data_IF_290482483066
#
_entry.id   IF_290482483066
#
_cell.length_a   1.000
_cell.length_b   1.000
_cell.length_c   1.000
_cell.angle_alpha   90.00
_cell.angle_beta   90.00
_cell.angle_gamma   90.00
#
_symmetry.space_group_name_H-M   'P 1'
#
loop_
_entity.id
_entity.type
_entity.pdbx_description
1 polymer ?
#
# COMPACT_ATOMS: atom_id res chain seq x y z
N UNK A 1 16.71 3.29 4.82
CA UNK A 1 15.36 3.27 4.65
C UNK A 1 15.28 4.68 5.18
N UNK A 2 14.34 5.83 4.30
CA UNK A 2 14.27 7.18 4.52
C UNK A 2 12.56 7.31 4.42
N UNK A 3 12.16 8.23 5.59
CA UNK A 3 10.72 8.36 5.67
C UNK A 3 10.84 9.57 4.81
N UNK A 4 9.50 9.49 3.93
CA UNK A 4 8.76 11.09 3.08
C UNK A 4 7.90 11.70 3.96
N UNK A 5 8.66 13.07 3.46
CA UNK A 5 7.31 13.99 4.52
C UNK A 5 6.75 14.93 3.16
N UNK A 6 6.23 15.99 3.33
CA UNK A 6 5.53 16.58 2.96
C UNK A 6 6.12 17.92 1.96
N UNK A 7 7.66 17.90 2.57
CA UNK A 7 8.63 18.93 1.98
C UNK A 7 9.90 18.79 1.15
N UNK A 8 9.54 17.26 0.97
CA UNK A 8 11.00 16.56 0.52
C UNK A 8 10.96 16.83 -0.67
N UNK A 9 11.74 17.52 -1.58
CA UNK A 9 11.93 17.91 -3.01
C UNK A 9 13.12 17.18 -4.22
N UNK A 10 13.63 16.15 -3.36
CA UNK A 10 14.10 15.50 -3.84
C UNK A 10 13.60 13.78 -4.12
N UNK A 11 13.94 13.69 -5.33
CA UNK A 11 13.68 11.60 -5.73
C UNK A 11 14.75 11.28 -4.55
N UNK A 12 14.36 10.37 -3.86
CA UNK A 12 15.23 9.31 -3.25
C UNK A 12 15.79 8.53 -3.10
N UNK A 13 16.86 7.86 -3.91
CA UNK A 13 17.11 6.58 -4.56
C UNK A 13 17.05 5.43 -3.19
N UNK A 14 16.56 4.52 -3.53
CA UNK A 14 16.96 3.26 -2.79
C UNK A 14 15.53 3.71 -2.02
N UNK A 15 14.90 2.40 -0.52
CA UNK A 15 13.93 1.98 0.01
C UNK A 15 13.76 3.11 0.73
N UNK A 16 12.58 4.19 0.57
CA UNK A 16 11.45 5.12 1.14
C UNK A 16 10.02 4.17 1.88
N UNK A 17 9.70 4.88 3.26
CA UNK A 17 8.47 5.01 4.15
C UNK A 17 7.96 5.90 3.56
N UNK A 18 6.42 5.99 2.38
CA UNK A 18 5.61 6.78 2.47
C UNK A 18 4.07 6.83 3.69
N UNK A 19 4.16 7.87 3.83
CA UNK A 19 2.67 7.63 4.81
C UNK A 19 1.62 7.85 3.34
N UNK A 20 0.56 6.09 3.94
CA UNK A 20 -0.31 6.74 2.53
C UNK A 20 -0.99 7.49 2.23
N UNK A 21 -1.77 8.64 2.86
CA UNK A 21 -2.29 10.16 2.43
C UNK A 21 -0.85 10.72 1.48
N UNK A 22 -0.11 10.16 2.04
CA UNK A 22 0.98 11.19 0.27
C UNK A 22 1.37 10.57 -0.95
N UNK A 23 0.97 9.00 -0.54
CA UNK A 23 1.14 8.18 -2.22
C UNK A 23 0.27 9.02 -3.31
N UNK A 24 -0.08 9.95 -3.39
CA UNK A 24 -0.80 10.43 -4.76
C UNK A 24 0.07 11.60 -5.45
N UNK A 25 -0.06 10.88 -6.60
CA UNK A 25 0.78 11.70 -7.41
C UNK A 25 2.57 11.48 -7.57
N UNK A 26 3.05 10.31 -6.64
CA UNK A 26 4.02 9.83 -6.48
C UNK A 26 3.61 8.08 -7.61
N UNK A 27 4.76 7.76 -7.80
CA UNK A 27 4.72 5.79 -8.66
C UNK A 27 5.78 5.24 -7.98
N UNK A 28 5.83 3.89 -7.93
CA UNK A 28 7.30 3.18 -7.66
C UNK A 28 7.07 1.70 -8.21
N UNK A 29 8.38 1.66 -8.79
CA UNK A 29 8.31 0.23 -9.44
C UNK A 29 7.62 -0.85 -8.61
N UNK A 30 8.02 -1.10 -7.16
CA UNK A 30 7.55 -1.94 -6.63
C UNK A 30 6.99 -0.94 -5.22
N UNK A 31 5.79 -1.25 -4.54
CA UNK A 31 5.21 -0.90 -3.40
C UNK A 31 5.73 -2.17 -2.43
N UNK A 32 5.24 -2.08 -0.95
CA UNK A 32 5.25 -2.79 0.04
C UNK A 32 4.01 -2.10 0.65
N UNK A 33 2.80 -2.56 1.02
CA UNK A 33 1.79 -2.06 2.20
C UNK A 33 2.33 -3.07 3.22
N UNK A 34 2.97 -2.36 4.59
CA UNK A 34 3.14 -3.01 5.56
C UNK A 34 2.22 -3.89 6.46
N UNK A 35 1.14 -3.69 6.36
CA UNK A 35 0.17 -3.66 7.30
C UNK A 35 -1.37 -3.54 6.46
N UNK A 36 -1.83 -4.63 5.51
CA UNK A 36 -3.32 -4.60 4.72
C UNK A 36 -4.14 -5.40 5.55
N UNK A 37 -4.53 -5.22 6.99
CA UNK A 37 -5.15 -5.99 7.91
C UNK A 37 -6.17 -5.38 7.73
N UNK A 38 -7.22 -5.83 8.25
CA UNK A 38 -8.82 -5.53 8.72
C UNK A 38 -8.76 -4.52 9.74
N UNK A 39 -7.59 -4.88 10.75
CA UNK A 39 -7.10 -3.40 12.11
C UNK A 39 -6.87 -2.21 11.36
N UNK A 40 -6.33 -2.01 10.18
CA UNK A 40 -5.63 -0.88 9.76
C UNK A 40 -6.70 -0.65 8.62
N UNK A 41 -7.23 -0.92 7.90
CA UNK A 41 -8.07 -1.42 6.25
C UNK A 41 -9.58 -2.24 6.49
N UNK A 42 -10.11 -1.93 7.57
CA UNK A 42 -11.93 -2.33 7.78
C UNK A 42 -12.84 -1.46 7.53
N UNK A 43 -12.46 -0.10 7.63
CA UNK A 43 -13.74 0.68 7.44
C UNK A 43 -13.24 1.28 5.83
N UNK A 44 -14.53 1.63 5.33
CA UNK A 44 -14.56 1.96 3.81
C UNK A 44 -14.45 2.88 3.84
N UNK A 45 -14.69 4.27 4.46
CA UNK A 45 -13.96 5.48 4.30
C UNK A 45 -12.40 5.31 4.14
N UNK A 46 -12.08 4.09 4.23
CA UNK A 46 -10.01 3.62 4.07
C UNK A 46 -9.76 2.82 2.69
N UNK A 47 -11.31 2.69 1.94
CA UNK A 47 -10.82 1.96 0.50
C UNK A 47 -10.16 2.87 -0.24
N UNK A 48 -10.79 4.10 -0.43
CA UNK A 48 -10.03 5.30 -1.44
C UNK A 48 -8.71 5.25 -1.20
N UNK A 49 -7.97 5.03 -0.23
CA UNK A 49 -6.73 5.17 0.77
C UNK A 49 -5.87 3.94 0.41
N UNK A 50 -6.32 3.07 0.30
CA UNK A 50 -5.94 1.39 0.26
C UNK A 50 -5.87 1.27 -1.23
N UNK A 51 -6.83 1.37 -2.03
CA UNK A 51 -6.73 1.61 -3.55
C UNK A 51 -5.66 2.53 -4.16
N UNK A 52 -5.19 3.69 -3.58
CA UNK A 52 -4.57 4.99 -3.98
C UNK A 52 -3.24 4.42 -3.77
N UNK A 53 -2.94 3.56 -2.75
CA UNK A 53 -1.81 3.19 -2.02
C UNK A 53 -1.23 1.84 -2.77
N UNK A 54 -1.93 0.52 -3.38
CA UNK A 54 -1.95 -0.22 -4.12
C UNK A 54 -1.51 0.38 -5.55
N UNK A 55 -2.39 0.99 -6.01
CA UNK A 55 -2.29 1.61 -7.02
C UNK A 55 -0.83 2.53 -7.46
N UNK A 56 0.21 2.54 -6.85
CA UNK A 56 1.89 3.02 -6.49
C UNK A 56 2.76 1.99 -7.67
N UNK A 57 2.17 0.87 -7.43
CA UNK A 57 3.12 0.02 -7.83
C UNK A 57 2.95 -0.24 -9.15
N UNK A 58 3.66 0.38 -9.72
CA UNK A 58 3.69 -0.22 -11.57
C UNK A 58 4.41 -1.64 -11.88
N UNK A 59 4.71 -2.20 -11.21
CA UNK A 59 5.29 -3.13 -11.65
C UNK A 59 5.02 -4.47 -10.47
N UNK A 60 5.50 -4.45 -9.43
CA UNK A 60 5.35 -5.31 -8.20
C UNK A 60 4.90 -4.64 -6.55
N UNK A 61 3.41 -5.27 -5.95
CA UNK A 61 2.61 -4.99 -5.52
C UNK A 61 3.21 -6.43 -4.11
N UNK A 62 3.60 -6.13 -3.40
CA UNK A 62 3.52 -6.96 -2.30
C UNK A 62 2.43 -6.18 -0.96
N UNK A 63 1.36 -7.27 -0.43
CA UNK A 63 0.65 -6.93 0.83
C UNK A 63 0.92 -7.73 1.87
N UNK A 64 1.25 -7.40 3.08
CA UNK A 64 1.66 -7.90 4.37
C UNK A 64 0.52 -7.46 5.01
N UNK A 65 -0.04 -8.35 6.01
CA UNK A 65 -1.39 -8.52 6.78
C UNK A 65 -0.44 -8.35 8.29
N UNK A 66 -0.74 -8.21 9.30
CA UNK A 66 -0.76 -8.42 10.64
C UNK A 66 -1.93 -9.11 11.35
N UNK A 67 -2.32 -10.27 10.96
CA UNK A 67 -3.69 -10.19 11.19
C UNK A 67 -4.56 -10.52 9.97
N UNK A 68 -5.28 -10.72 10.40
CA UNK A 68 -6.57 -10.97 9.57
C UNK A 68 -6.51 -9.97 8.27
N UNK A 69 -6.73 -10.37 7.35
CA UNK A 69 -6.58 -9.51 5.74
C UNK A 69 -7.66 -8.71 5.39
N UNK A 70 -7.79 -7.21 5.48
CA UNK A 70 -8.72 -6.64 5.05
C UNK A 70 -10.10 -7.21 4.36
N UNK A 71 -11.00 -6.83 4.80
CA UNK A 71 -12.06 -7.19 3.31
C UNK A 71 -12.30 -6.71 2.62
N UNK A 72 -11.35 -5.50 1.82
CA UNK A 72 -11.36 -5.24 0.44
C UNK A 72 -10.52 -6.07 -0.51
N UNK A 73 -9.72 -7.23 0.48
CA UNK A 73 -8.52 -8.29 -0.11
C UNK A 73 -9.26 -9.45 -0.30
N UNK A 74 -10.63 -9.57 0.12
CA UNK A 74 -11.72 -10.79 -0.07
C UNK A 74 -11.86 -11.62 -1.59
N UNK A 75 -12.07 -10.37 -2.23
CA UNK A 75 -12.46 -11.16 -3.48
C UNK A 75 -10.85 -11.87 -4.34
N UNK A 76 -9.87 -10.46 -4.01
CA UNK A 76 -8.79 -11.34 -4.48
C UNK A 76 -8.61 -12.27 -4.09
N UNK A 77 -8.68 -13.15 -2.63
CA UNK A 77 -7.78 -13.92 -2.46
C UNK A 77 -9.01 -15.22 -2.62
N UNK A 78 -10.06 -14.88 -2.83
CA UNK A 78 -11.34 -16.18 -2.93
C UNK A 78 -11.04 -16.20 -4.97
N UNK A 79 -10.44 -15.13 -5.68
CA UNK A 79 -10.25 -15.54 -6.87
C UNK A 79 -9.01 -15.89 -7.14
N UNK A 80 -8.05 -16.05 -6.39
CA UNK A 80 -6.95 -16.79 -6.53
C UNK A 80 -6.04 -15.68 -7.17
N UNK A 81 -5.95 -14.36 -7.08
CA UNK A 81 -5.81 -13.35 -7.57
C UNK A 81 -4.03 -13.13 -6.32
N UNK A 82 -3.76 -13.33 -5.63
CA UNK A 82 -3.18 -13.11 -4.38
C UNK A 82 -2.40 -14.30 -3.92
N UNK A 83 -0.75 -14.47 -4.56
CA UNK A 83 -0.16 -15.59 -3.85
C UNK A 83 0.16 -15.65 -2.26
N UNK A 84 -0.48 -16.69 -1.40
CA UNK A 84 -0.41 -16.21 -0.26
C UNK A 84 1.28 -17.33 0.39
#
# INVERSE_FOLDING_TARGET
>A
IKLLKSNSTEYEEGVVVVPSYLSKGIEFDAVIIYDASESVYGDESLRRVFYTSCTRAMYDLQLCSVGEPSPFLQKALREGLIQV
#
